data_IF_707051714805
#
_entry.id   IF_707051714805
#
_cell.length_a   1.000
_cell.length_b   1.000
_cell.length_c   1.000
_cell.angle_alpha   90.00
_cell.angle_beta   90.00
_cell.angle_gamma   90.00
#
_symmetry.space_group_name_H-M   'P 1'
#
loop_
_entity.id
_entity.type
_entity.pdbx_description
1 polymer ?
#
# COMPACT_ATOMS: atom_id res chain seq x y z
N UNK A 1 -38.14 -1.75 -5.88
CA UNK A 1 -38.43 -2.26 -7.00
C UNK A 1 -39.92 -2.47 -7.54
N UNK A 2 -40.62 -3.25 -6.35
CA UNK A 2 -41.64 -4.09 -6.62
C UNK A 2 -42.90 -2.76 -6.62
N UNK A 3 -43.18 -1.72 -5.48
CA UNK A 3 -44.39 -0.73 -5.64
C UNK A 3 -44.65 -0.09 -6.41
N UNK A 4 -43.19 0.34 -7.82
CA UNK A 4 -43.53 0.35 -8.79
C UNK A 4 -44.67 0.01 -9.67
N UNK A 5 -44.03 -1.15 -10.07
CA UNK A 5 -44.49 -2.00 -10.34
C UNK A 5 -46.10 -1.75 -10.63
N UNK A 6 -46.63 -1.84 -9.24
CA UNK A 6 -48.00 -1.96 -9.04
C UNK A 6 -49.16 -0.68 -8.96
N UNK A 7 -48.06 0.11 -9.22
CA UNK A 7 -48.28 1.92 -9.23
C UNK A 7 -48.37 2.14 -10.86
N UNK A 8 -47.83 2.11 -11.69
CA UNK A 8 -47.76 2.15 -13.00
C UNK A 8 -47.99 1.25 -14.29
N UNK A 9 -48.91 0.42 -14.31
CA UNK A 9 -49.00 -0.46 -15.60
C UNK A 9 -48.46 -0.22 -16.76
N UNK A 10 -48.25 0.83 -17.03
CA UNK A 10 -48.49 1.52 -18.82
C UNK A 10 -47.07 1.84 -19.10
N UNK A 11 -45.70 1.71 -17.92
CA UNK A 11 -44.43 2.06 -18.22
C UNK A 11 -43.87 0.88 -18.77
N UNK A 12 -42.86 1.20 -19.73
CA UNK A 12 -42.10 0.34 -20.08
C UNK A 12 -40.69 -0.27 -18.92
N UNK A 13 -41.43 -1.46 -18.86
CA UNK A 13 -41.05 -2.20 -17.55
C UNK A 13 -39.32 -2.95 -17.59
N UNK A 14 -38.46 -1.97 -17.99
CA UNK A 14 -36.84 -3.03 -17.69
C UNK A 14 -36.72 -3.28 -15.87
N UNK A 15 -36.82 -4.52 -15.94
CA UNK A 15 -36.78 -4.87 -14.52
C UNK A 15 -34.77 -5.62 -14.71
N UNK A 16 -34.25 -4.33 -13.98
CA UNK A 16 -32.52 -5.48 -14.05
C UNK A 16 -32.41 -6.54 -12.77
N UNK A 17 -31.94 -7.36 -13.67
CA UNK A 17 -31.33 -8.49 -12.50
C UNK A 17 -30.32 -7.63 -11.03
N UNK A 18 -30.04 -8.49 -10.03
CA UNK A 18 -29.66 -8.00 -8.63
C UNK A 18 -28.55 -7.91 -8.94
N UNK A 19 -27.63 -9.06 -9.84
CA UNK A 19 -26.65 -9.08 -10.60
C UNK A 19 -25.85 -8.11 -11.53
N UNK A 20 -26.55 -7.52 -12.37
CA UNK A 20 -26.50 -6.48 -12.82
C UNK A 20 -26.41 -5.42 -11.93
N UNK A 21 -27.22 -4.72 -11.32
CA UNK A 21 -27.00 -4.05 -9.89
C UNK A 21 -25.43 -4.12 -9.32
N UNK A 22 -25.77 -5.04 -8.95
CA UNK A 22 -23.99 -5.36 -7.95
C UNK A 22 -22.83 -4.97 -8.97
N UNK A 23 -23.01 -4.97 -9.71
CA UNK A 23 -21.95 -5.02 -11.16
C UNK A 23 -22.11 -3.76 -11.71
N UNK A 24 -22.88 -3.17 -11.92
CA UNK A 24 -23.15 -1.01 -11.64
C UNK A 24 -22.58 -0.81 -10.92
N UNK A 25 -22.89 -0.71 -9.46
CA UNK A 25 -22.05 -0.36 -8.39
C UNK A 25 -20.96 -0.49 -8.54
N UNK A 26 -20.63 -1.67 -8.02
CA UNK A 26 -18.68 -1.88 -8.40
C UNK A 26 -18.18 -1.60 -9.42
N UNK A 27 -18.70 -1.18 -10.88
CA UNK A 27 -18.04 -0.45 -12.02
C UNK A 27 -17.66 0.93 -11.62
N UNK A 28 -18.94 1.40 -10.92
CA UNK A 28 -18.81 3.01 -10.49
C UNK A 28 -17.79 3.22 -9.56
N UNK A 29 -17.72 1.88 -8.78
CA UNK A 29 -16.61 2.40 -6.88
C UNK A 29 -15.45 2.22 -8.03
N UNK A 30 -15.06 1.12 -8.56
CA UNK A 30 -13.76 1.10 -10.09
C UNK A 30 -13.55 2.10 -10.62
N UNK A 31 -14.31 3.52 -10.69
CA UNK A 31 -14.92 5.07 -12.30
C UNK A 31 -14.36 3.86 -13.32
N UNK A 32 -15.42 2.88 -13.71
CA UNK A 32 -15.10 2.17 -15.00
C UNK A 32 -16.81 2.29 -15.56
N UNK A 33 -16.65 3.27 -16.48
CA UNK A 33 -18.26 3.45 -16.97
C UNK A 33 -19.22 2.59 -16.99
N UNK A 34 -20.64 2.54 -17.04
CA UNK A 34 -21.72 1.27 -17.20
C UNK A 34 -22.30 1.61 -18.41
N UNK A 35 -22.66 0.88 -19.17
CA UNK A 35 -23.57 0.64 -20.10
C UNK A 35 -25.02 1.36 -19.80
N UNK A 36 -25.33 1.15 -17.97
CA UNK A 36 -26.76 1.46 -17.74
C UNK A 36 -26.87 2.46 -17.40
N UNK A 37 -28.24 3.12 -18.27
CA UNK A 37 -28.34 4.87 -18.05
C UNK A 37 -29.72 4.30 -17.01
N UNK A 38 -30.00 5.01 -16.55
CA UNK A 38 -31.16 5.49 -15.61
C UNK A 38 -32.10 6.09 -16.48
N UNK A 39 -33.40 5.31 -16.64
CA UNK A 39 -34.55 6.15 -17.16
C UNK A 39 -35.03 7.32 -16.63
N UNK A 40 -35.53 7.24 -15.50
CA UNK A 40 -35.95 8.40 -14.42
C UNK A 40 -35.26 9.09 -13.24
N UNK A 41 -35.88 10.24 -13.21
CA UNK A 41 -34.81 11.46 -12.91
C UNK A 41 -34.87 11.04 -11.61
N UNK A 42 -35.74 10.66 -10.58
CA UNK A 42 -35.07 10.23 -9.76
C UNK A 42 -33.96 9.16 -9.09
N UNK A 43 -33.97 8.33 -10.05
CA UNK A 43 -32.66 7.42 -10.09
C UNK A 43 -31.48 7.84 -10.76
N UNK A 44 -31.65 8.72 -11.41
CA UNK A 44 -30.40 10.09 -12.02
C UNK A 44 -29.88 10.37 -10.72
N UNK A 45 -30.85 11.28 -9.89
CA UNK A 45 -30.02 11.97 -8.65
C UNK A 45 -29.56 11.05 -7.52
N UNK A 46 -29.98 9.92 -7.32
CA UNK A 46 -29.69 8.93 -6.83
C UNK A 46 -28.09 8.70 -7.32
N UNK A 47 -27.80 8.03 -8.27
CA UNK A 47 -26.54 7.63 -8.83
C UNK A 47 -25.81 8.96 -8.92
N UNK A 48 -26.10 10.13 -9.21
CA UNK A 48 -25.19 11.58 -8.97
C UNK A 48 -24.91 11.40 -7.65
N UNK A 49 -25.25 11.61 -6.51
CA UNK A 49 -24.87 11.88 -5.35
C UNK A 49 -23.95 10.38 -5.09
N UNK A 50 -24.38 8.97 -5.22
CA UNK A 50 -23.03 8.02 -5.09
C UNK A 50 -22.33 8.19 -6.18
N UNK A 51 -22.05 8.95 -7.08
CA UNK A 51 -20.94 8.99 -7.82
C UNK A 51 -20.17 10.40 -7.23
N UNK A 52 -20.44 11.31 -6.47
CA UNK A 52 -20.06 11.96 -5.76
C UNK A 52 -19.59 11.75 -4.61
N UNK A 53 -20.06 10.67 -3.70
CA UNK A 53 -19.69 9.86 -2.59
C UNK A 53 -18.23 8.90 -2.66
N UNK A 54 -18.34 8.23 -4.34
CA UNK A 54 -17.21 7.42 -4.47
C UNK A 54 -16.07 8.44 -4.21
N UNK A 55 -16.25 9.45 -5.41
CA UNK A 55 -15.01 10.38 -5.72
C UNK A 55 -14.59 11.22 -4.80
N UNK A 56 -15.33 11.20 -3.88
CA UNK A 56 -14.58 11.67 -2.35
C UNK A 56 -13.80 10.75 -1.61
N UNK A 57 -14.66 9.53 -1.27
CA UNK A 57 -14.07 8.80 -0.97
C UNK A 57 -12.74 8.14 -1.29
N UNK A 58 -12.80 7.97 -2.89
CA UNK A 58 -11.70 7.47 -3.73
C UNK A 58 -10.61 8.70 -3.30
N UNK A 59 -10.75 9.77 -3.48
CA UNK A 59 -9.52 10.95 -3.24
C UNK A 59 -9.42 11.25 -2.02
N UNK A 60 -9.80 10.84 -1.00
CA UNK A 60 -9.34 11.03 0.80
C UNK A 60 -8.38 9.75 0.73
N UNK A 61 -8.55 8.59 0.24
CA UNK A 61 -8.02 7.26 0.34
C UNK A 61 -6.67 7.10 -0.60
N UNK A 62 -6.63 7.83 -2.12
CA UNK A 62 -5.78 8.04 -2.78
C UNK A 62 -4.66 9.62 -2.17
N UNK A 63 -5.05 10.03 -1.20
CA UNK A 63 -4.35 11.71 -0.71
C UNK A 63 -3.46 10.63 0.47
N UNK A 64 -4.64 9.86 1.55
CA UNK A 64 -3.79 9.58 2.38
C UNK A 64 -2.65 8.34 2.28
N UNK A 65 -2.56 7.21 1.14
CA UNK A 65 -1.99 6.38 0.72
C UNK A 65 -0.89 6.73 -0.29
N UNK A 66 -0.91 8.15 -0.18
CA UNK A 66 -0.15 8.95 -1.57
C UNK A 66 0.97 9.88 -0.78
N UNK A 67 0.06 10.23 0.92
CA UNK A 67 0.80 11.06 2.14
C UNK A 67 2.01 9.60 2.90
N UNK A 68 1.41 7.97 3.11
CA UNK A 68 2.42 7.18 3.25
C UNK A 68 3.56 7.01 2.24
N UNK A 69 2.93 6.91 1.05
CA UNK A 69 4.33 6.36 -0.10
C UNK A 69 5.49 6.97 0.30
N UNK A 70 4.61 8.41 0.13
CA UNK A 70 6.02 9.48 -0.57
C UNK A 70 6.48 10.23 1.23
N UNK A 71 6.22 9.42 2.43
CA UNK A 71 6.83 10.01 3.62
C UNK A 71 7.45 8.38 4.13
N UNK A 72 9.14 8.84 4.24
CA UNK A 72 10.24 8.08 4.39
C UNK A 72 9.90 8.53 5.77
N UNK A 73 9.25 7.82 6.64
CA UNK A 73 9.85 7.81 8.43
C UNK A 73 10.49 6.50 8.73
N UNK A 74 11.80 6.77 8.92
CA UNK A 74 12.44 6.06 9.07
C UNK A 74 12.68 5.91 10.73
N UNK A 75 12.53 4.66 11.04
CA UNK A 75 11.90 4.55 12.94
C UNK A 75 13.23 3.52 13.22
N UNK A 76 14.00 3.98 14.08
CA UNK A 76 15.04 2.94 14.65
C UNK A 76 14.58 1.68 15.28
N UNK A 77 14.90 0.49 15.34
CA UNK A 77 14.39 -0.64 16.53
C UNK A 77 14.29 -0.18 17.88
N UNK A 78 15.48 0.74 18.08
CA UNK A 78 15.47 0.82 19.29
C UNK A 78 15.42 2.69 19.77
N UNK A 79 14.55 2.30 20.93
CA UNK A 79 14.08 3.93 21.37
C UNK A 79 14.24 4.50 22.29
N UNK A 80 14.11 3.47 23.64
CA UNK A 80 14.57 3.18 24.72
C UNK A 80 15.31 2.45 25.07
N UNK A 81 15.78 2.64 26.70
CA UNK A 81 17.01 1.55 27.38
C UNK A 81 16.80 0.43 27.31
N UNK A 82 15.53 0.10 28.11
CA UNK A 82 14.56 -0.96 27.48
C UNK A 82 14.74 -1.62 26.95
N UNK A 83 14.79 -1.49 25.43
CA UNK A 83 15.32 -2.19 24.53
C UNK A 83 16.56 -2.70 24.03
N UNK A 84 17.58 -1.38 24.40
CA UNK A 84 18.74 -1.74 24.15
C UNK A 84 19.05 -3.03 25.29
N UNK A 85 18.35 -3.02 26.38
CA UNK A 85 19.13 -4.11 27.84
C UNK A 85 17.77 -5.92 27.07
N UNK A 86 17.09 -5.57 26.15
CA UNK A 86 16.66 -6.75 25.31
C UNK A 86 17.50 -7.79 24.42
N UNK A 87 17.49 -9.17 24.82
CA UNK A 87 18.00 -9.57 23.67
C UNK A 87 17.06 -9.77 22.61
N UNK A 88 17.67 -9.73 21.56
CA UNK A 88 19.23 -10.44 21.08
C UNK A 88 20.11 -9.10 20.70
N UNK A 89 19.65 -7.86 21.34
CA UNK A 89 20.90 -6.49 21.43
C UNK A 89 22.05 -6.65 22.20
N UNK A 90 23.07 -6.73 21.88
CA UNK A 90 24.60 -6.68 22.60
C UNK A 90 24.93 -5.21 22.66
N UNK A 91 25.41 -4.77 24.18
CA UNK A 91 26.18 -3.21 24.13
C UNK A 91 27.38 -3.31 24.80
N UNK A 92 27.86 -2.38 24.79
CA UNK A 92 29.07 -2.10 25.67
C UNK A 92 29.15 -0.24 25.89
N UNK A 93 29.86 0.16 26.54
CA UNK A 93 30.04 1.28 27.42
C UNK A 93 31.66 1.30 27.58
N UNK A 94 32.39 2.52 27.66
CA UNK A 94 33.38 2.98 28.30
C UNK A 94 33.64 2.38 29.19
N UNK A 95 34.46 1.24 29.55
CA UNK A 95 35.11 1.00 31.10
C UNK A 95 35.30 2.11 32.04
N UNK A 96 35.24 2.77 32.80
CA UNK A 96 35.85 3.44 33.77
C UNK A 96 34.89 4.66 33.61
N UNK A 97 33.89 4.99 32.71
CA UNK A 97 32.99 6.05 32.01
C UNK A 97 32.17 6.66 33.22
N UNK A 98 31.49 7.74 32.94
CA UNK A 98 30.45 8.57 33.71
C UNK A 98 29.07 7.48 33.55
N UNK A 99 29.22 6.71 32.30
CA UNK A 99 28.25 5.76 32.23
C UNK A 99 28.32 4.35 32.67
N UNK A 100 29.39 3.71 32.74
CA UNK A 100 29.71 2.52 33.95
C UNK A 100 29.08 2.89 35.36
N UNK A 101 29.60 4.26 35.52
CA UNK A 101 29.14 4.69 37.11
C UNK A 101 27.52 4.86 37.35
N UNK A 102 26.95 5.13 36.35
CA UNK A 102 25.36 5.09 36.48
C UNK A 102 25.15 4.04 36.72
N UNK A 103 25.30 3.16 34.95
CA UNK A 103 24.78 1.39 35.59
C UNK A 103 24.95 0.48 37.05
N UNK A 104 26.10 0.95 37.10
CA UNK A 104 26.52 0.38 38.27
C UNK A 104 25.64 0.79 39.75
N UNK A 105 25.79 2.25 39.57
CA UNK A 105 24.88 2.85 41.10
C UNK A 105 23.47 2.92 40.92
N UNK A 106 22.68 2.20 42.15
CA UNK A 106 21.04 2.23 41.83
C UNK A 106 20.34 3.59 41.75
N UNK A 107 20.95 4.49 42.97
CA UNK A 107 20.46 5.86 42.64
C UNK A 107 20.37 6.70 41.50
N UNK A 108 20.92 6.62 40.30
CA UNK A 108 21.13 7.27 39.02
C UNK A 108 19.82 6.70 37.75
N UNK A 109 18.86 7.33 38.01
CA UNK A 109 17.69 6.62 37.46
C UNK A 109 17.46 4.91 37.45
N UNK A 110 16.41 4.61 36.18
CA UNK A 110 16.09 3.17 36.60
C UNK A 110 16.69 2.48 35.49
N UNK A 111 18.34 2.42 35.55
CA UNK A 111 19.21 2.00 34.76
C UNK A 111 19.32 0.34 35.06
N UNK A 112 18.79 0.49 36.12
CA UNK A 112 18.86 -1.66 37.02
C UNK A 112 18.56 -2.73 35.62
N UNK A 113 17.96 -2.25 34.43
CA UNK A 113 17.81 -2.77 33.18
C UNK A 113 19.24 -3.27 32.74
N UNK A 114 19.55 -2.40 32.45
CA UNK A 114 21.31 -2.13 31.62
C UNK A 114 21.90 -3.53 32.92
N UNK A 115 22.05 -2.99 34.21
CA UNK A 115 22.80 -3.69 35.21
C UNK A 115 22.23 -5.20 34.87
N UNK A 116 21.04 -5.83 34.65
CA UNK A 116 20.49 -6.95 34.58
C UNK A 116 21.16 -7.73 32.95
N UNK A 117 21.38 -6.86 32.23
CA UNK A 117 21.72 -7.32 30.62
C UNK A 117 22.92 -7.38 30.82
N UNK A 118 24.05 -6.53 31.53
CA UNK A 118 25.02 -6.83 31.97
C UNK A 118 25.43 -8.38 32.61
N UNK A 119 24.48 -8.82 33.52
CA UNK A 119 24.62 -9.99 33.96
C UNK A 119 23.99 -11.00 33.45
N UNK A 120 23.10 -10.77 32.31
CA UNK A 120 22.98 -11.86 30.87
C UNK A 120 23.94 -11.69 30.21
N UNK A 121 25.22 -11.25 30.34
CA UNK A 121 26.45 -11.29 29.11
C UNK A 121 25.89 -10.69 27.95
N UNK A 122 24.85 -9.58 28.00
CA UNK A 122 24.94 -8.96 26.67
C UNK A 122 25.21 -7.43 26.70
N UNK A 123 25.15 -7.15 27.59
CA UNK A 123 26.33 -5.76 27.94
C UNK A 123 27.71 -6.22 28.49
N UNK A 124 28.54 -5.16 27.96
CA UNK A 124 29.60 -5.58 28.77
C UNK A 124 30.59 -3.91 28.96
N UNK A 125 31.58 -3.90 29.78
CA UNK A 125 32.58 -2.51 29.80
C UNK A 125 33.73 -2.98 28.94
N UNK A 126 34.10 -1.96 28.08
CA UNK A 126 34.92 -2.50 27.45
C UNK A 126 35.74 -0.77 27.41
N UNK A 127 37.61 -1.21 27.39
CA UNK A 127 38.43 -0.12 26.86
C UNK A 127 38.39 0.30 25.79
N UNK A 128 38.15 1.16 25.55
CA UNK A 128 37.94 2.23 23.86
C UNK A 128 38.56 2.86 24.09
N UNK A 129 39.90 3.07 24.08
CA UNK A 129 40.97 4.04 24.24
C UNK A 129 41.43 4.03 22.40
N UNK A 130 40.95 2.49 21.68
CA UNK A 130 41.34 2.60 20.48
C UNK A 130 40.01 2.78 20.06
N UNK A 131 40.13 3.28 18.88
CA UNK A 131 38.66 4.00 17.92
C UNK A 131 38.35 2.55 17.53
N UNK A 132 39.50 1.83 16.23
CA UNK A 132 39.27 1.06 15.57
C UNK A 132 39.04 -0.15 16.07
N UNK A 133 39.01 -0.47 17.69
CA UNK A 133 38.07 -1.82 18.34
C UNK A 133 36.59 -1.19 18.45
N UNK A 134 36.31 0.36 18.93
CA UNK A 134 35.29 0.30 19.02
C UNK A 134 34.68 0.18 17.59
N UNK A 135 35.07 0.70 16.42
CA UNK A 135 34.10 0.43 15.13
C UNK A 135 34.70 -0.95 15.05
N UNK A 136 35.36 -1.74 15.18
CA UNK A 136 35.29 -3.34 14.35
C UNK A 136 33.76 -3.98 15.32
N UNK A 137 33.32 -3.50 16.41
CA UNK A 137 32.37 -4.03 17.91
C UNK A 137 31.24 -3.40 16.26
N UNK A 138 30.84 -2.14 16.30
CA UNK A 138 30.04 -1.11 15.77
C UNK A 138 29.66 -1.81 14.31
N UNK A 139 30.92 -2.61 13.21
CA UNK A 139 30.71 -3.24 12.61
C UNK A 139 30.17 -4.71 12.63
N UNK A 140 30.06 -5.52 13.41
CA UNK A 140 29.56 -6.40 13.91
C UNK A 140 28.24 -6.67 14.37
N UNK A 141 27.53 -5.12 15.09
CA UNK A 141 26.67 -4.77 14.95
C UNK A 141 26.27 -4.68 16.89
N UNK A 142 27.16 -4.57 17.69
CA UNK A 142 26.75 -3.71 18.69
C UNK A 142 26.70 -2.53 19.10
N UNK A 143 25.83 -2.21 20.22
CA UNK A 143 25.65 -0.81 20.31
C UNK A 143 26.55 -0.14 21.35
N UNK A 144 26.94 0.98 20.86
CA UNK A 144 27.85 1.65 21.57
C UNK A 144 26.80 2.68 23.01
N UNK A 145 26.76 2.40 23.96
CA UNK A 145 26.75 3.68 24.96
C UNK A 145 27.46 4.31 25.75
N UNK A 146 27.35 5.96 24.70
CA UNK A 146 28.59 6.87 25.47
C UNK A 146 27.91 8.54 25.52
N UNK A 147 28.49 8.94 25.97
CA UNK A 147 27.73 10.59 25.81
C UNK A 147 27.37 10.77 24.68
N UNK A 148 26.45 12.03 24.17
CA UNK A 148 26.50 12.86 23.09
C UNK A 148 27.68 13.46 22.38
N UNK A 149 28.68 13.76 22.96
CA UNK A 149 29.91 14.81 22.38
C UNK A 149 30.81 13.20 21.95
N UNK A 150 30.90 12.55 22.72
CA UNK A 150 31.70 11.23 22.11
C UNK A 150 31.30 10.77 20.70
N UNK A 151 30.34 10.70 20.96
CA UNK A 151 29.25 9.76 19.61
C UNK A 151 29.10 10.68 18.33
N UNK A 152 29.04 11.57 18.64
CA UNK A 152 29.17 13.14 17.56
C UNK A 152 30.52 13.10 16.89
N UNK A 153 31.14 13.06 18.01
CA UNK A 153 32.60 12.74 16.68
C UNK A 153 32.80 12.04 16.23
N UNK A 154 32.95 10.99 17.18
CA UNK A 154 32.94 9.57 16.21
C UNK A 154 32.36 8.98 15.14
N UNK A 155 30.81 9.35 14.94
CA UNK A 155 30.37 9.52 13.94
C UNK A 155 31.10 10.22 12.56
N UNK A 156 31.61 11.79 13.21
CA UNK A 156 31.96 13.03 11.97
C UNK A 156 32.85 12.31 11.13
N UNK A 157 34.08 11.93 12.42
CA UNK A 157 35.54 11.46 12.39
C UNK A 157 34.94 10.15 10.93
N UNK A 158 34.27 9.05 11.14
CA UNK A 158 33.84 7.84 10.45
C UNK A 158 33.73 8.53 9.03
N UNK A 159 32.51 9.26 8.90
CA UNK A 159 31.73 9.96 7.87
C UNK A 159 32.98 10.77 7.50
N UNK A 160 33.42 11.66 7.81
CA UNK A 160 34.79 12.48 7.38
C UNK A 160 35.82 11.64 6.62
N UNK A 161 36.29 10.50 7.37
CA UNK A 161 37.25 9.57 6.60
C UNK A 161 36.16 8.67 5.87
N UNK A 162 35.43 8.17 4.89
CA UNK A 162 35.01 7.79 4.07
C UNK A 162 34.46 8.73 3.25
N UNK A 163 34.38 10.23 3.26
CA UNK A 163 34.48 10.88 2.45
C UNK A 163 35.84 11.74 1.51
N UNK A 164 36.92 11.75 2.19
CA UNK A 164 38.34 11.44 2.00
C UNK A 164 38.59 10.43 1.11
N UNK A 165 38.13 9.22 1.85
CA UNK A 165 38.24 7.89 0.66
C UNK A 165 37.87 7.31 -0.70
N UNK A 166 36.67 8.56 -0.87
CA UNK A 166 35.61 8.99 -2.07
C UNK A 166 34.76 7.67 -2.21
N UNK A 167 34.06 7.81 -1.00
CA UNK A 167 32.78 6.35 -1.33
C UNK A 167 31.78 7.41 -1.26
N UNK A 168 30.98 6.26 -2.19
CA UNK A 168 29.79 7.54 -2.33
C UNK A 168 28.55 8.10 -1.31
N UNK A 169 28.30 8.78 -1.00
CA UNK A 169 27.46 9.98 -0.37
C UNK A 169 26.18 8.70 0.41
N UNK A 170 25.65 7.66 -0.49
CA UNK A 170 24.64 7.31 0.04
C UNK A 170 25.02 5.79 1.91
N UNK A 171 26.86 5.49 1.55
CA UNK A 171 27.90 4.64 2.30
C UNK A 171 28.21 5.02 3.23
N UNK A 172 28.35 6.99 3.32
CA UNK A 172 28.50 7.30 4.10
C UNK A 172 28.50 7.70 5.65
N UNK A 173 26.77 7.80 5.66
CA UNK A 173 26.11 7.23 6.59
C UNK A 173 26.05 5.82 7.43
N UNK A 174 27.13 5.65 7.87
CA UNK A 174 26.87 4.01 8.67
C UNK A 174 26.31 4.11 9.89
N UNK A 175 26.66 5.19 10.92
CA UNK A 175 25.81 4.95 12.20
C UNK A 175 24.25 5.88 12.14
N UNK A 176 23.85 5.60 13.65
CA UNK A 176 22.33 6.52 13.82
C UNK A 176 22.33 6.50 15.19
N UNK A 177 22.48 7.52 16.05
CA UNK A 177 22.07 7.79 17.19
C UNK A 177 20.64 7.72 17.29
N UNK A 178 19.90 7.16 18.63
CA UNK A 178 18.79 7.13 19.71
C UNK A 178 18.46 8.50 19.27
N UNK A 179 17.19 8.79 19.36
CA UNK A 179 16.48 9.95 18.86
C UNK A 179 16.39 11.13 20.55
N UNK A 180 16.27 10.17 21.92
CA UNK A 180 16.16 10.63 23.00
C UNK A 180 17.28 10.02 24.18
N UNK A 181 18.07 10.36 24.68
CA UNK A 181 18.91 10.43 25.51
C UNK A 181 18.56 9.81 27.32
N UNK A 182 19.36 8.99 27.58
CA UNK A 182 18.35 8.07 28.71
C UNK A 182 18.77 8.70 30.05
N UNK A 183 20.02 9.20 30.05
CA UNK A 183 20.66 9.91 31.21
C UNK A 183 21.06 11.23 30.71
N UNK A 184 20.78 12.36 31.66
CA UNK A 184 21.16 13.36 31.29
C UNK A 184 21.85 13.85 32.56
N UNK A 185 22.98 14.40 32.51
CA UNK A 185 24.07 15.30 33.68
C UNK A 185 24.84 16.15 32.89
N UNK A 186 25.30 17.17 34.48
CA UNK A 186 25.87 18.21 34.24
C UNK A 186 27.20 17.80 34.33
N UNK A 187 28.22 18.44 33.09
CA UNK A 187 29.40 18.45 33.42
C UNK A 187 30.22 19.90 35.01
N UNK A 188 30.52 19.32 35.76
CA UNK A 188 31.10 20.07 36.51
C UNK A 188 32.43 19.99 36.89
N UNK A 189 33.40 20.73 37.19
CA UNK A 189 34.58 20.76 37.73
C UNK A 189 34.41 20.22 39.10
N UNK A 190 35.27 19.09 39.49
CA UNK A 190 35.63 18.62 40.87
C UNK A 190 36.76 19.37 41.57
N UNK A 191 36.29 19.65 42.21
CA UNK A 191 37.24 20.72 43.33
C UNK A 191 37.71 20.00 45.10
N UNK A 192 38.65 19.78 45.50
CA UNK A 192 39.35 19.41 46.56
C UNK A 192 38.48 19.87 47.58
N UNK A 193 37.76 18.89 48.73
CA UNK A 193 36.78 19.32 49.79
C UNK A 193 37.56 20.31 50.60
N UNK A 194 36.65 21.13 50.93
CA UNK A 194 37.17 22.56 51.27
C UNK A 194 38.20 23.50 50.93
N UNK A 195 38.46 23.70 49.54
CA UNK A 195 38.57 24.25 48.17
C UNK A 195 38.09 25.52 48.14
N UNK A 196 38.79 26.82 48.50
CA UNK A 196 38.38 27.97 47.78
C UNK A 196 38.22 28.55 46.33
N UNK A 197 38.97 27.10 45.76
CA UNK A 197 38.56 27.42 44.11
C UNK A 197 37.05 27.85 43.23
N UNK A 198 36.25 27.11 44.07
CA UNK A 198 34.70 27.30 43.33
C UNK A 198 34.49 28.81 43.01
N UNK A 199 35.04 29.47 44.37
CA UNK A 199 34.28 30.61 44.84
C UNK A 199 35.14 31.82 43.66
N UNK A 200 35.93 31.61 42.84
CA UNK A 200 36.88 31.92 42.04
C UNK A 200 36.81 31.76 40.62
N UNK A 201 36.20 30.29 39.97
CA UNK A 201 36.36 29.36 38.78
C UNK A 201 34.95 29.37 38.56
N UNK A 202 33.70 29.42 39.53
CA UNK A 202 32.48 29.29 39.50
C UNK A 202 31.92 30.90 38.37
N UNK A 203 32.13 31.75 39.15
CA UNK A 203 31.58 32.91 38.28
C UNK A 203 32.05 33.38 36.95
N UNK A 204 33.61 32.75 36.98
CA UNK A 204 34.63 32.57 35.73
C UNK A 204 33.44 31.82 34.78
N UNK A 205 33.54 30.64 34.61
CA UNK A 205 32.86 29.03 34.39
C UNK A 205 31.41 29.69 33.73
N UNK A 206 30.25 30.50 34.83
CA UNK A 206 29.22 31.05 34.56
C UNK A 206 29.37 31.97 33.58
N UNK A 207 30.41 33.01 33.12
CA UNK A 207 30.25 33.79 32.57
C UNK A 207 30.82 33.30 30.78
N UNK A 208 31.76 32.27 30.80
CA UNK A 208 31.85 31.46 29.49
C UNK A 208 30.25 30.42 29.06
N UNK A 209 29.72 30.23 30.18
CA UNK A 209 28.52 29.03 29.60
C UNK A 209 27.23 30.55 29.26
N UNK A 210 26.72 31.61 30.22
CA UNK A 210 26.03 32.97 29.90
C UNK A 210 26.62 33.37 28.30
N UNK A 211 27.57 33.67 28.09
CA UNK A 211 28.01 34.32 26.99
C UNK A 211 27.74 33.16 25.58
N UNK A 212 27.83 32.04 25.51
CA UNK A 212 28.00 30.78 24.89
C UNK A 212 29.13 31.05 24.57
N UNK A 213 30.59 31.54 24.96
CA UNK A 213 31.65 30.72 24.61
C UNK A 213 31.97 29.17 24.63
N UNK A 214 31.71 28.86 26.09
CA UNK A 214 31.88 27.03 25.83
C UNK A 214 31.26 26.87 25.13
N UNK A 215 29.95 26.79 24.19
CA UNK A 215 28.77 26.13 23.74
C UNK A 215 29.60 26.28 21.94
N UNK A 216 30.46 27.54 21.82
CA UNK A 216 31.09 27.51 20.46
C UNK A 216 32.63 26.22 20.24
N UNK A 217 33.50 26.84 21.77
CA UNK A 217 34.39 25.69 21.95
C UNK A 217 34.01 23.82 21.81
N UNK A 218 33.00 23.76 22.50
CA UNK A 218 32.27 22.27 22.42
C UNK A 218 32.25 21.81 20.81
N UNK A 219 31.55 22.56 19.79
CA UNK A 219 31.26 22.51 18.52
C UNK A 219 32.09 23.36 17.74
N UNK A 220 33.45 23.57 17.97
CA UNK A 220 34.33 23.96 16.97
C UNK A 220 34.74 23.31 15.91
N UNK A 221 34.87 22.08 16.44
CA UNK A 221 35.17 21.00 15.43
C UNK A 221 34.52 20.13 14.65
N UNK A 222 32.81 20.27 15.10
CA UNK A 222 31.40 19.70 14.70
C UNK A 222 31.04 20.19 13.74
N UNK A 223 30.33 19.92 12.56
CA UNK A 223 29.51 20.72 12.08
C UNK A 223 28.02 20.88 12.43
N UNK A 224 27.64 22.87 12.27
CA UNK A 224 26.42 23.30 12.63
C UNK A 224 25.10 22.67 12.13
N UNK A 225 25.37 21.41 11.14
CA UNK A 225 24.12 20.59 10.66
C UNK A 225 24.76 19.34 10.86
N UNK A 226 23.71 18.41 11.47
CA UNK A 226 23.18 17.01 12.41
C UNK A 226 24.18 16.37 10.48
N UNK A 227 24.99 15.22 10.77
CA UNK A 227 25.26 14.63 9.67
C UNK A 227 24.60 13.19 9.90
N UNK A 228 24.41 12.92 9.03
CA UNK A 228 23.19 11.75 8.94
C UNK A 228 22.11 11.60 9.66
N UNK A 229 21.15 12.83 8.94
CA UNK A 229 19.64 13.14 10.07
C UNK A 229 18.87 11.68 9.47
N UNK A 230 18.43 10.82 10.69
CA UNK A 230 17.52 9.92 10.29
C UNK A 230 16.16 10.21 9.62
N UNK A 231 15.82 11.25 10.03
CA UNK A 231 14.85 11.97 8.90
C UNK A 231 15.12 12.53 8.29
N UNK A 232 15.19 12.34 7.28
CA UNK A 232 15.24 13.12 5.63
C UNK A 232 14.28 14.62 5.47
N UNK A 233 13.79 14.56 6.17
CA UNK A 233 12.69 15.73 5.82
C UNK A 233 11.89 15.45 5.03
N UNK A 234 11.91 16.12 3.58
CA UNK A 234 11.41 16.93 2.53
C UNK A 234 11.87 16.14 1.46
N UNK A 235 13.49 14.97 1.44
CA UNK A 235 13.69 14.54 0.38
C UNK A 235 12.74 13.77 0.18
N UNK A 236 12.25 13.72 -1.09
CA UNK A 236 10.96 12.96 -1.32
C UNK A 236 12.08 11.63 -1.91
N UNK A 237 10.82 10.12 -1.27
CA UNK A 237 11.64 8.95 -1.35
C UNK A 237 10.85 8.56 -2.77
N UNK A 238 11.95 7.85 -3.76
CA UNK A 238 11.34 7.13 -4.75
C UNK A 238 10.31 5.99 -4.81
N UNK A 239 9.58 5.57 -5.52
CA UNK A 239 8.57 4.38 -5.15
C UNK A 239 9.59 3.29 -5.33
N UNK A 240 9.89 2.30 -4.63
CA UNK A 240 10.49 1.07 -4.88
C UNK A 240 9.52 -0.09 -5.64
N UNK A 241 10.07 -0.89 -6.46
CA UNK A 241 8.86 -1.88 -7.03
C UNK A 241 8.93 -2.92 -5.41
N UNK A 242 9.03 -2.92 -4.51
CA UNK A 242 9.22 -3.71 -2.60
C UNK A 242 7.73 -2.70 -2.83
N UNK A 243 7.70 -1.76 -2.80
CA UNK A 243 6.28 -0.68 -2.00
C UNK A 243 5.29 -1.44 -2.44
N UNK A 244 5.40 -1.94 -3.84
CA UNK A 244 4.10 -2.27 -5.08
C UNK A 244 4.05 -3.98 -4.76
N UNK A 245 4.83 -4.58 -4.00
CA UNK A 245 5.04 -6.19 -4.20
C UNK A 245 3.12 -6.72 -3.79
N UNK A 246 2.73 -6.55 -2.59
CA UNK A 246 1.38 -6.41 -2.17
C UNK A 246 0.23 -6.00 -3.50
N UNK A 247 0.44 -5.00 -3.94
CA UNK A 247 -0.14 -5.33 -5.16
C UNK A 247 -0.40 -6.35 -6.20
N UNK A 248 0.88 -7.21 -6.58
CA UNK A 248 1.00 -7.72 -7.09
C UNK A 248 0.36 -9.11 -7.13
N UNK A 249 0.63 -9.04 -5.71
CA UNK A 249 -0.19 -10.75 -5.07
C UNK A 249 -0.94 -10.52 -5.30
N UNK A 250 -2.24 -9.67 -5.10
CA UNK A 250 -3.38 -9.20 -4.66
C UNK A 250 -3.70 -9.33 -6.26
N UNK A 251 -3.36 -8.99 -7.42
CA UNK A 251 -3.76 -9.14 -9.02
C UNK A 251 -3.85 -10.45 -9.44
N UNK A 252 -2.38 -11.50 -8.64
CA UNK A 252 -2.06 -12.47 -9.29
C UNK A 252 -3.22 -13.09 -8.47
N UNK A 253 -3.36 -13.21 -7.83
CA UNK A 253 -4.16 -13.85 -6.48
C UNK A 253 -5.57 -13.59 -7.73
N UNK A 254 -6.48 -12.50 -7.67
CA UNK A 254 -7.09 -12.45 -8.66
C UNK A 254 -7.53 -12.98 -9.99
N UNK A 255 -6.38 -12.92 -10.79
CA UNK A 255 -6.25 -14.16 -11.54
C UNK A 255 -6.30 -15.18 -12.11
N UNK A 256 -5.50 -15.70 -10.23
CA UNK A 256 -5.62 -17.02 -10.50
C UNK A 256 -6.74 -17.83 -9.94
N UNK A 257 -7.64 -16.68 -8.79
CA UNK A 257 -9.58 -17.48 -8.46
C UNK A 257 -9.95 -17.10 -9.56
N UNK A 258 -9.99 -16.07 -10.79
CA UNK A 258 -10.84 -16.05 -11.81
C UNK A 258 -10.66 -17.45 -13.19
N UNK A 259 -9.58 -17.69 -12.84
CA UNK A 259 -9.10 -18.95 -13.80
C UNK A 259 -9.48 -20.03 -13.42
N UNK A 260 -9.55 -20.45 -12.02
CA UNK A 260 -9.92 -21.71 -10.92
C UNK A 260 -11.33 -21.71 -11.23
N UNK A 261 -12.17 -20.29 -10.89
CA UNK A 261 -13.82 -20.57 -11.19
C UNK A 261 -13.85 -20.75 -12.74
N UNK A 262 -13.33 -20.42 -13.41
CA UNK A 262 -13.43 -20.46 -15.20
C UNK A 262 -13.28 -21.75 -15.35
N UNK A 263 -12.22 -22.66 -15.15
CA UNK A 263 -11.58 -24.37 -15.39
C UNK A 263 -12.79 -24.82 -14.42
N UNK A 264 -13.74 -24.03 -13.28
CA UNK A 264 -14.81 -25.61 -12.63
C UNK A 264 -15.76 -25.50 -13.54
N UNK A 265 -16.42 -24.49 -13.88
CA UNK A 265 -17.54 -23.75 -14.89
C UNK A 265 -17.51 -24.83 -16.04
N UNK A 266 -16.27 -24.65 -17.10
CA UNK A 266 -15.36 -25.58 -17.90
C UNK A 266 -15.87 -27.10 -17.38
N UNK A 267 -15.15 -27.50 -16.16
CA UNK A 267 -15.67 -28.85 -16.01
C UNK A 267 -17.05 -29.27 -15.94
N UNK A 268 -17.67 -28.33 -15.00
CA UNK A 268 -18.84 -28.77 -14.55
C UNK A 268 -19.96 -28.97 -15.77
N UNK A 269 -20.04 -28.28 -16.58
CA UNK A 269 -20.07 -28.04 -18.12
C UNK A 269 -20.03 -29.21 -18.95
N UNK A 270 -18.82 -29.55 -19.16
CA UNK A 270 -18.38 -30.89 -20.04
C UNK A 270 -19.18 -32.09 -19.44
N UNK A 271 -19.45 -31.89 -17.58
CA UNK A 271 -19.58 -33.12 -16.94
C UNK A 271 -21.44 -33.27 -17.25
N UNK A 272 -22.08 -32.17 -17.01
CA UNK A 272 -23.30 -31.97 -17.41
C UNK A 272 -23.86 -32.47 -19.27
N UNK A 273 -22.95 -32.54 -19.84
CA UNK A 273 -23.14 -32.41 -21.13
C UNK A 273 -23.24 -33.93 -21.44
N UNK A 274 -22.39 -34.78 -20.96
CA UNK A 274 -21.79 -36.29 -20.85
C UNK A 274 -23.13 -37.22 -19.96
N UNK A 275 -23.56 -36.05 -19.25
CA UNK A 275 -24.48 -36.73 -18.41
C UNK A 275 -26.33 -36.74 -19.28
N UNK A 276 -25.95 -35.94 -19.85
CA UNK A 276 -27.62 -36.05 -20.42
C UNK A 276 -27.07 -36.68 -21.94
N UNK A 277 -25.77 -36.72 -22.56
CA UNK A 277 -26.27 -37.61 -23.74
C UNK A 277 -26.42 -39.13 -23.25
N UNK A 278 -26.25 -39.63 -21.99
CA UNK A 278 -26.55 -40.51 -21.81
C UNK A 278 -27.77 -41.10 -21.01
N UNK A 279 -28.80 -40.06 -20.98
CA UNK A 279 -30.23 -40.13 -21.06
C UNK A 279 -30.78 -40.29 -22.48
N UNK A 280 -30.34 -38.83 -23.18
CA UNK A 280 -30.80 -39.21 -24.37
C UNK A 280 -31.03 -40.75 -25.24
N UNK A 281 -29.94 -41.67 -24.77
CA UNK A 281 -30.27 -42.99 -25.60
C UNK A 281 -30.73 -44.33 -24.73
N UNK A 282 -31.38 -43.43 -23.77
CA UNK A 282 -32.72 -44.25 -23.16
C UNK A 282 -34.22 -43.71 -23.28
N UNK A 283 -34.01 -42.75 -23.80
CA UNK A 283 -35.13 -42.44 -24.60
C UNK A 283 -35.65 -42.62 -25.84
N UNK A 284 -34.84 -42.34 -26.54
CA UNK A 284 -35.22 -43.25 -28.20
C UNK A 284 -35.71 -44.44 -28.18
N UNK A 285 -35.49 -45.16 -27.48
CA UNK A 285 -36.17 -46.57 -27.74
C UNK A 285 -37.58 -46.94 -27.14
N UNK A 286 -38.57 -45.96 -26.44
CA UNK A 286 -39.83 -45.17 -25.93
C UNK A 286 -40.50 -44.42 -27.05
N UNK A 287 -39.84 -43.98 -27.46
CA UNK A 287 -40.63 -42.69 -28.25
C UNK A 287 -41.06 -42.65 -29.78
N UNK A 288 -41.32 -44.25 -30.18
CA UNK A 288 -41.86 -44.73 -31.81
C UNK A 288 -43.23 -44.21 -31.90
N UNK A 289 -43.93 -44.01 -31.14
CA UNK A 289 -45.62 -44.19 -31.58
C UNK A 289 -46.43 -42.71 -30.88
N UNK A 290 -46.27 -41.79 -31.34
CA UNK A 290 -46.89 -40.29 -31.22
C UNK A 290 -46.01 -39.45 -32.31
N UNK A 291 -47.19 -39.57 -33.05
CA UNK A 291 -47.32 -38.50 -34.20
C UNK A 291 -46.24 -37.12 -34.20
N UNK A 292 -45.93 -37.38 -35.64
CA UNK A 292 -44.79 -36.30 -36.18
C UNK A 292 -45.77 -34.83 -36.19
N UNK A 293 -44.92 -34.03 -35.26
CA UNK A 293 -45.78 -32.68 -35.20
C UNK A 293 -44.30 -32.08 -35.92
N UNK A 294 -44.39 -31.54 -37.29
CA UNK A 294 -43.46 -30.82 -37.98
C UNK A 294 -43.27 -29.59 -37.25
N UNK A 295 -42.58 -29.40 -36.61
CA UNK A 295 -42.12 -27.74 -36.39
C UNK A 295 -41.22 -27.26 -37.27
N UNK A 296 -41.83 -26.52 -38.32
CA UNK A 296 -41.01 -25.92 -39.24
C UNK A 296 -40.23 -24.61 -38.37
N UNK A 297 -38.90 -24.91 -38.56
CA UNK A 297 -38.16 -23.79 -38.20
C UNK A 297 -38.46 -22.38 -38.64
N UNK A 298 -39.16 -21.76 -37.94
CA UNK A 298 -39.52 -19.79 -37.97
C UNK A 298 -38.54 -19.53 -38.36
N UNK A 299 -37.22 -20.08 -38.37
CA UNK A 299 -35.88 -18.92 -38.59
C UNK A 299 -35.62 -18.55 -39.47
N UNK A 300 -36.75 -19.78 -40.67
CA UNK A 300 -36.24 -20.10 -42.34
C UNK A 300 -37.33 -18.75 -42.93
N UNK A 301 -38.37 -18.49 -41.78
CA UNK A 301 -39.29 -16.90 -42.43
C UNK A 301 -38.70 -15.99 -42.44
N UNK A 302 -37.59 -15.27 -41.72
CA UNK A 302 -36.95 -13.87 -42.00
C UNK A 302 -35.77 -13.62 -42.61
N UNK A 303 -35.87 -14.95 -43.75
CA UNK A 303 -34.91 -14.98 -45.15
C UNK A 303 -35.82 -14.83 -46.23
N UNK A 304 -36.85 -14.49 -45.82
CA UNK A 304 -38.31 -14.63 -47.27
C UNK A 304 -38.75 -13.01 -46.65
N UNK A 305 -38.33 -12.41 -46.97
CA UNK A 305 -38.06 -10.58 -47.35
C UNK A 305 -38.20 -10.47 -48.27
N UNK A 306 -38.39 -10.29 -49.38
CA UNK A 306 -38.02 -10.92 -50.92
C UNK A 306 -37.26 -9.48 -51.78
N UNK A 307 -37.13 -8.52 -50.62
CA UNK A 307 -36.15 -7.33 -51.40
C UNK A 307 -35.01 -6.78 -50.37
N UNK A 308 -34.11 -7.37 -50.27
CA UNK A 308 -33.05 -6.69 -49.00
C UNK A 308 -31.96 -6.47 -50.27
N UNK A 309 -31.64 -5.02 -50.31
CA UNK A 309 -30.45 -4.00 -50.95
C UNK A 309 -29.77 -3.52 -50.44
N UNK A 310 -28.46 -4.34 -50.11
CA UNK A 310 -27.40 -3.62 -49.53
C UNK A 310 -26.67 -2.23 -50.35
N UNK A 311 -26.87 -0.90 -49.75
CA UNK A 311 -26.05 0.20 -50.01
C UNK A 311 -25.43 0.66 -49.25
N UNK A 312 -24.43 1.29 -49.81
CA UNK A 312 -22.82 2.11 -49.52
C UNK A 312 -23.60 3.84 -49.34
N UNK A 313 -23.78 4.07 -48.16
CA UNK A 313 -23.91 5.61 -48.24
C UNK A 313 -23.23 6.21 -47.25
N UNK A 314 -22.48 7.62 -47.45
CA UNK A 314 -21.19 8.04 -46.93
C UNK A 314 -19.99 6.96 -46.57
N UNK A 315 -19.70 5.97 -47.50
CA UNK A 315 -18.49 5.01 -46.73
C UNK A 315 -19.10 4.11 -45.19
N UNK A 316 -20.21 3.79 -45.05
CA UNK A 316 -21.14 3.56 -44.04
C UNK A 316 -22.23 2.20 -44.96
N UNK A 317 -22.07 0.85 -44.66
CA UNK A 317 -22.70 0.14 -45.05
C UNK A 317 -23.90 -0.31 -44.08
N UNK A 318 -25.36 -0.74 -44.81
CA UNK A 318 -26.48 -0.56 -44.43
C UNK A 318 -27.35 -2.00 -45.33
N UNK A 319 -28.07 -2.45 -45.20
CA UNK A 319 -29.19 -3.04 -45.23
C UNK A 319 -30.53 -2.61 -45.32
N UNK A 320 -30.87 -1.99 -46.94
CA UNK A 320 -32.45 -1.28 -47.04
C UNK A 320 -33.60 -2.89 -47.23
N UNK A 321 -34.18 -2.70 -46.30
CA UNK A 321 -35.54 -3.61 -45.90
C UNK A 321 -36.71 -2.72 -46.76
N UNK A 322 -37.17 -2.58 -47.97
CA UNK A 322 -38.61 -2.33 -47.85
C UNK A 322 -39.67 -2.87 -47.60
N UNK A 323 -40.77 -2.31 -46.68
CA UNK A 323 -41.57 -2.73 -45.91
C UNK A 323 -42.83 -3.62 -46.97
N UNK A 324 -43.98 -3.69 -47.02
CA UNK A 324 -44.67 -4.20 -47.44
C UNK A 324 -45.53 -3.42 -48.25
N UNK A 325 -45.66 -2.12 -47.39
CA UNK A 325 -46.19 -0.51 -47.54
C UNK A 325 -45.63 0.52 -48.43
N UNK A 326 -44.41 -0.21 -48.97
CA UNK A 326 -43.51 0.52 -49.19
C UNK A 326 -42.47 1.67 -48.67
N UNK A 327 -42.45 1.58 -47.28
CA UNK A 327 -41.68 2.33 -46.30
C UNK A 327 -40.39 1.96 -46.26
N UNK A 328 -39.28 2.41 -46.73
CA UNK A 328 -37.51 1.86 -46.70
C UNK A 328 -37.14 2.29 -45.50
N UNK A 329 -36.58 1.13 -44.68
CA UNK A 329 -36.02 0.83 -43.61
C UNK A 329 -34.38 1.13 -43.95
N UNK A 330 -33.39 1.58 -43.37
CA UNK A 330 -32.21 1.51 -43.48
C UNK A 330 -31.75 0.60 -42.02
N UNK A 331 -30.88 -0.42 -41.92
CA UNK A 331 -29.82 -0.94 -40.36
C UNK A 331 -28.98 -0.96 -40.78
N UNK A 332 -27.81 -0.27 -39.92
CA UNK A 332 -26.65 -0.57 -39.99
C UNK A 332 -25.84 -1.53 -39.82
N UNK A 333 -24.94 -2.09 -40.77
CA UNK A 333 -24.19 -3.67 -40.69
C UNK A 333 -23.02 -3.64 -39.09
N UNK A 334 -22.70 -2.72 -38.87
CA UNK A 334 -21.72 -2.65 -37.83
C UNK A 334 -22.29 -1.75 -36.57
N UNK A 335 -23.07 -2.41 -35.59
CA UNK A 335 -23.76 -2.05 -34.05
C UNK A 335 -22.40 -1.72 -33.54
N UNK A 336 -22.34 -0.98 -32.37
CA UNK A 336 -21.71 -0.85 -31.18
C UNK A 336 -21.89 -1.85 -30.47
N UNK A 337 -20.58 -2.85 -29.74
CA UNK A 337 -20.93 -4.13 -28.67
C UNK A 337 -22.00 -3.41 -27.43
N UNK A 338 -22.37 -2.98 -27.59
CA UNK A 338 -23.70 -2.64 -26.64
C UNK A 338 -24.91 -2.88 -27.30
N UNK A 339 -25.40 -2.97 -28.24
CA UNK A 339 -26.65 -3.59 -29.05
C UNK A 339 -26.52 -5.25 -29.15
N UNK A 340 -25.16 -5.62 -28.98
CA UNK A 340 -25.17 -7.14 -28.94
C UNK A 340 -26.04 -7.93 -27.38
N UNK A 341 -25.46 -6.98 -26.56
CA UNK A 341 -26.28 -7.18 -24.99
C UNK A 341 -27.35 -7.05 -24.87
N UNK A 342 -28.32 -6.16 -25.71
CA UNK A 342 -29.46 -5.94 -25.67
C UNK A 342 -30.43 -7.41 -25.95
N UNK A 343 -29.62 -7.56 -27.07
CA UNK A 343 -30.24 -9.18 -27.42
C UNK A 343 -30.33 -10.61 -27.12
N UNK A 344 -29.12 -10.38 -26.12
CA UNK A 344 -28.69 -11.58 -25.25
C UNK A 344 -29.78 -12.01 -24.35
N UNK A 345 -30.71 -10.78 -23.35
CA UNK A 345 -31.14 -10.87 -22.73
C UNK A 345 -32.57 -11.35 -22.39
N UNK A 346 -33.02 -11.26 -24.15
CA UNK A 346 -34.10 -11.59 -24.14
C UNK A 346 -34.79 -13.35 -24.36
N UNK A 347 -33.91 -13.89 -24.76
CA UNK A 347 -33.73 -15.78 -25.14
C UNK A 347 -33.37 -16.26 -23.28
N UNK A 348 -34.04 -16.94 -22.53
CA UNK A 348 -33.98 -17.56 -21.73
C UNK A 348 -32.55 -18.82 -22.58
N UNK A 349 -31.56 -18.84 -21.80
CA UNK A 349 -30.33 -19.63 -22.15
C UNK A 349 -30.76 -20.72 -22.27
N UNK A 350 -30.93 -21.40 -23.57
CA UNK A 350 -31.22 -23.06 -24.49
C UNK A 350 -29.63 -23.14 -24.14
N UNK A 351 -28.87 -23.55 -22.76
CA UNK A 351 -28.20 -24.52 -22.60
C UNK A 351 -28.06 -25.98 -23.01
#
# INVERSE_FOLDING_TARGET
MWLRIKLCPNDNKQLFPLSSCIWFVYGALMKQGSTLSPLSDSARLLFATWWIFILILTAFYTANLTAFLTLSLFTLPIKEVEDVAKPPHKWFTTQGSSVEYAIKNKDDGDLNILLSSVRRGNGRFIDTSSESHVLELLYDGWLYLDTSDTLNRLMYDDYKKKTIEGEDENKRCTFALTQYPFLVRSLAFAYPKGSSLPELFNPIVQVFVESGILKHLLNEDLPDTTICPLNLGNKERKLRNTDLFTTYIVVLAGFSGALVVFCIELLWTYCATKSFNSKSNKSQRLKNNYNKFVITNEFEKTTAIQNQVQTKINGREYFMITAKEGDKRLIPLRTPSALLFQYGLNYPTMF
#
